data_IF_702164276571
#
_entry.id   IF_702164276571
#
_cell.length_a   1.000
_cell.length_b   1.000
_cell.length_c   1.000
_cell.angle_alpha   90.00
_cell.angle_beta   90.00
_cell.angle_gamma   90.00
#
_symmetry.space_group_name_H-M   'P 1'
#
loop_
_entity.id
_entity.type
_entity.pdbx_description
1 polymer ?
#
# COMPACT_ATOMS: atom_id res chain seq x y z
N UNK A 1 39.55 14.44 -5.56
CA UNK A 1 38.09 15.12 -4.49
C UNK A 1 37.53 13.77 -3.54
N UNK A 2 37.12 14.27 -2.23
CA UNK A 2 35.94 12.91 -1.84
C UNK A 2 35.16 12.91 -3.11
N UNK A 3 34.70 11.92 -3.14
CA UNK A 3 33.47 11.19 -3.96
C UNK A 3 32.32 10.70 -3.15
N UNK A 4 31.14 11.70 -2.49
CA UNK A 4 30.03 11.06 -1.38
C UNK A 4 28.77 10.61 -2.36
N UNK A 5 28.44 9.47 -1.59
CA UNK A 5 27.14 8.87 -2.38
C UNK A 5 25.80 9.46 -1.77
N UNK A 6 24.85 10.89 -2.03
CA UNK A 6 24.17 11.73 -1.85
C UNK A 6 23.03 10.31 -1.84
N UNK A 7 22.06 10.81 -0.91
CA UNK A 7 20.80 9.88 -0.80
C UNK A 7 19.51 10.91 -0.49
N UNK A 8 18.60 11.56 -1.37
CA UNK A 8 17.47 12.39 -1.34
C UNK A 8 16.56 11.29 -0.78
N UNK A 9 15.61 10.95 0.04
CA UNK A 9 14.52 10.66 0.69
C UNK A 9 15.23 8.89 0.57
N UNK A 10 14.49 7.93 -0.13
CA UNK A 10 14.25 6.45 -0.05
C UNK A 10 14.70 6.12 -1.12
N UNK A 11 14.40 6.72 -2.74
CA UNK A 11 14.57 6.77 -4.12
C UNK A 11 15.64 7.27 -4.82
N UNK A 12 16.39 8.66 -4.45
CA UNK A 12 16.91 8.73 -5.29
C UNK A 12 18.46 8.71 -4.84
N UNK A 13 19.68 8.56 -5.60
CA UNK A 13 20.94 8.10 -4.92
C UNK A 13 21.91 8.11 -6.19
N UNK A 14 22.63 9.13 -5.63
CA UNK A 14 24.39 9.60 -6.67
C UNK A 14 25.37 9.74 -6.34
N UNK A 15 26.41 9.89 -6.99
CA UNK A 15 27.66 9.60 -6.46
C UNK A 15 28.31 11.47 -6.96
N UNK A 16 28.49 11.96 -6.19
CA UNK A 16 29.12 13.50 -6.49
C UNK A 16 30.22 13.81 -6.18
N UNK A 17 31.43 14.78 -6.28
CA UNK A 17 32.40 15.40 -5.86
C UNK A 17 31.89 16.59 -5.53
N UNK A 18 32.36 16.81 -4.17
CA UNK A 18 32.08 18.46 -3.46
C UNK A 18 33.40 18.92 -3.05
N UNK A 19 33.18 19.92 -2.89
CA UNK A 19 34.06 21.20 -2.19
C UNK A 19 33.66 21.00 -0.74
N UNK A 20 34.91 21.38 -0.30
CA UNK A 20 34.79 21.11 1.44
C UNK A 20 34.72 22.59 1.32
N UNK A 21 34.23 23.18 2.59
CA UNK A 21 34.44 24.36 3.39
C UNK A 21 34.33 23.83 4.79
N UNK A 22 35.84 24.50 5.24
CA UNK A 22 35.51 24.95 6.78
C UNK A 22 34.76 25.59 7.31
N UNK A 23 34.02 25.28 8.23
CA UNK A 23 33.27 25.82 9.35
C UNK A 23 31.81 26.38 8.63
N UNK A 24 31.16 25.04 7.91
CA UNK A 24 30.06 25.66 7.21
C UNK A 24 28.68 25.25 8.68
N UNK A 25 27.91 26.13 9.09
CA UNK A 25 26.87 25.86 9.40
C UNK A 25 25.43 24.74 8.84
N UNK A 26 25.82 24.54 7.50
CA UNK A 26 25.02 23.24 6.95
C UNK A 26 25.65 22.02 6.06
N UNK A 27 25.27 20.97 6.11
CA UNK A 27 25.90 19.56 6.09
C UNK A 27 26.40 19.79 4.18
N UNK A 28 25.40 19.99 3.74
CA UNK A 28 25.77 19.96 1.76
C UNK A 28 24.97 20.99 1.61
N UNK A 29 25.59 21.48 0.41
CA UNK A 29 24.58 22.99 -0.34
C UNK A 29 24.70 22.32 -1.39
N UNK A 30 23.44 21.87 -2.31
CA UNK A 30 23.28 21.70 -3.31
C UNK A 30 23.34 22.60 -4.98
N UNK A 31 24.09 23.65 -5.56
CA UNK A 31 23.84 24.31 -6.76
C UNK A 31 23.03 24.24 -7.59
N UNK A 32 23.03 25.74 -7.86
CA UNK A 32 22.03 25.48 -9.12
C UNK A 32 22.70 24.53 -10.66
N UNK A 33 24.11 24.18 -10.80
CA UNK A 33 24.21 23.12 -11.76
C UNK A 33 23.37 21.49 -11.46
N UNK A 34 22.98 21.62 -10.56
CA UNK A 34 22.63 20.28 -9.83
C UNK A 34 21.06 20.49 -9.96
N UNK A 35 20.74 20.97 -8.96
CA UNK A 35 18.90 21.98 -9.46
C UNK A 35 18.63 21.90 -11.37
N UNK A 36 19.31 22.51 -12.06
CA UNK A 36 19.33 22.32 -13.36
C UNK A 36 19.47 20.86 -14.14
N UNK A 37 20.31 20.22 -13.43
CA UNK A 37 20.36 18.88 -14.28
C UNK A 37 19.01 18.04 -13.23
N UNK A 38 18.78 18.04 -12.10
CA UNK A 38 18.00 17.08 -11.74
C UNK A 38 16.46 17.56 -11.79
N UNK A 39 16.35 19.35 -12.12
CA UNK A 39 14.57 19.77 -12.54
C UNK A 39 13.66 19.05 -10.85
N UNK A 40 13.97 18.81 -9.52
CA UNK A 40 13.09 18.34 -9.04
C UNK A 40 11.96 19.55 -8.66
N UNK A 41 10.65 19.36 -8.47
CA UNK A 41 9.56 19.79 -8.18
C UNK A 41 9.90 19.67 -6.55
N UNK A 42 10.34 21.35 -6.00
CA UNK A 42 10.47 21.74 -4.47
C UNK A 42 9.07 22.27 -4.00
N UNK A 43 8.59 21.96 -2.89
CA UNK A 43 7.98 22.45 -2.05
C UNK A 43 8.95 23.38 -1.41
N UNK A 44 8.59 24.69 -0.92
CA UNK A 44 9.36 25.25 -0.44
C UNK A 44 9.09 25.56 1.08
N UNK A 45 7.86 25.58 1.33
CA UNK A 45 7.10 25.74 2.76
C UNK A 45 7.26 24.33 3.57
N UNK A 46 6.88 23.48 3.21
CA UNK A 46 7.48 22.03 4.20
C UNK A 46 9.10 21.71 4.18
N UNK A 47 9.97 22.22 2.73
CA UNK A 47 11.46 21.22 2.81
C UNK A 47 11.29 20.16 1.86
N UNK A 48 10.27 19.65 1.40
CA UNK A 48 9.88 18.44 0.71
C UNK A 48 9.75 18.48 -0.65
N UNK A 49 10.47 17.37 -1.46
CA UNK A 49 10.50 17.25 -2.85
C UNK A 49 9.11 16.01 -3.49
N UNK A 50 7.98 17.07 -4.14
CA UNK A 50 7.44 16.17 -4.36
C UNK A 50 6.93 15.59 -5.92
N UNK A 51 8.36 15.94 -6.27
CA UNK A 51 8.12 15.01 -8.16
C UNK A 51 9.77 14.55 -8.63
N UNK A 52 10.05 14.22 -9.33
CA UNK A 52 11.82 14.17 -9.87
C UNK A 52 11.54 13.76 -10.87
N UNK A 53 12.76 14.76 -12.17
CA UNK A 53 12.48 14.92 -13.60
C UNK A 53 12.79 13.50 -14.25
N UNK A 54 12.21 12.96 -15.66
CA UNK A 54 12.44 11.94 -16.57
C UNK A 54 14.14 11.82 -16.17
N UNK A 55 15.05 12.51 -16.22
CA UNK A 55 16.29 12.10 -16.14
C UNK A 55 16.97 11.06 -14.96
N UNK A 56 15.83 12.22 -13.44
CA UNK A 56 16.49 11.59 -12.13
C UNK A 56 15.53 9.65 -12.51
N UNK A 57 14.58 9.81 -12.90
CA UNK A 57 13.67 8.61 -12.91
C UNK A 57 14.69 7.56 -13.86
N UNK A 58 15.70 7.92 -14.96
CA UNK A 58 16.33 6.70 -15.67
C UNK A 58 18.05 6.72 -15.07
N UNK A 59 18.66 7.87 -13.90
CA UNK A 59 19.53 7.89 -13.71
C UNK A 59 20.02 7.63 -12.16
N UNK A 60 18.93 8.46 -11.48
CA UNK A 60 18.97 8.62 -10.19
C UNK A 60 18.35 7.54 -9.35
N UNK A 61 17.45 7.37 -9.75
CA UNK A 61 15.92 6.75 -8.63
C UNK A 61 16.66 5.06 -8.71
N UNK A 62 17.26 5.00 -7.79
CA UNK A 62 16.49 3.00 -7.98
C UNK A 62 15.32 2.66 -8.16
N UNK A 63 15.97 1.95 -8.91
CA UNK A 63 14.93 0.68 -9.42
C UNK A 63 13.99 0.21 -8.20
N UNK A 64 13.07 0.74 -7.89
CA UNK A 64 12.06 -0.31 -6.91
C UNK A 64 12.04 -1.60 -7.76
N UNK A 65 12.15 -2.52 -7.23
CA UNK A 65 11.67 -3.70 -8.18
C UNK A 65 10.69 -3.49 -8.88
N UNK A 66 10.81 -3.76 -10.08
CA UNK A 66 9.59 -3.31 -11.08
C UNK A 66 8.44 -4.45 -10.47
N UNK A 67 7.88 -3.97 -9.86
CA UNK A 67 6.44 -4.94 -10.46
C UNK A 67 5.74 -4.73 -11.55
N UNK A 68 5.60 -5.28 -12.24
CA UNK A 68 4.48 -4.89 -13.38
C UNK A 68 3.85 -3.94 -13.45
N UNK A 69 3.67 -3.20 -14.13
CA UNK A 69 2.62 -1.99 -13.99
C UNK A 69 1.28 -2.08 -13.55
N UNK A 70 0.70 -3.63 -13.85
CA UNK A 70 -0.87 -4.00 -13.13
C UNK A 70 -0.77 -4.11 -11.91
N UNK A 71 0.20 -3.84 -10.95
CA UNK A 71 0.20 -4.70 -9.33
C UNK A 71 0.73 -3.77 -8.15
N UNK A 72 1.04 -2.24 -8.88
CA UNK A 72 1.25 -1.80 -7.42
C UNK A 72 -0.34 -1.14 -7.12
N UNK A 73 -1.31 -1.34 -6.83
CA UNK A 73 -2.35 -1.14 -5.93
C UNK A 73 -2.02 -0.62 -4.23
N UNK A 74 -1.92 0.58 -4.20
CA UNK A 74 -1.69 0.74 -2.51
C UNK A 74 -3.19 -0.01 -2.22
N UNK A 75 -2.60 -1.53 -1.13
CA UNK A 75 -3.61 -2.39 -1.10
C UNK A 75 -4.40 -1.88 0.13
N UNK A 76 -5.91 -1.44 -0.41
CA UNK A 76 -6.82 -1.22 -0.22
C UNK A 76 -7.01 -3.26 0.02
N UNK A 77 -7.13 -3.70 1.62
CA UNK A 77 -7.81 -4.76 1.84
C UNK A 77 -9.69 -5.09 1.17
N UNK A 78 -8.93 -5.33 -0.50
CA UNK A 78 -10.15 -5.81 -1.15
C UNK A 78 -9.84 -7.35 -1.64
N UNK A 79 -11.29 -7.87 -1.01
CA UNK A 79 -11.39 -8.85 -1.52
C UNK A 79 -12.36 -9.19 -2.11
N UNK A 80 -11.29 -9.46 -3.47
CA UNK A 80 -11.78 -10.20 -4.82
C UNK A 80 -11.86 -11.29 -4.79
N UNK A 81 -13.11 -11.63 -5.45
CA UNK A 81 -13.52 -12.73 -5.52
C UNK A 81 -12.42 -13.68 -6.71
N UNK A 82 -11.82 -14.60 -6.23
CA UNK A 82 -11.15 -14.90 -7.81
C UNK A 82 -11.51 -15.44 -8.33
N UNK A 83 -10.84 -15.27 -9.62
CA UNK A 83 -11.83 -16.22 -10.66
C UNK A 83 -10.46 -16.99 -11.10
N UNK A 84 -10.58 -18.19 -11.02
CA UNK A 84 -10.41 -19.86 -11.19
C UNK A 84 -8.63 -19.43 -10.81
N UNK A 85 -7.73 -20.20 -10.05
CA UNK A 85 -6.90 -20.88 -9.71
C UNK A 85 -5.72 -20.56 -10.89
N UNK A 86 -5.15 -19.43 -10.81
CA UNK A 86 -3.90 -19.64 -12.19
C UNK A 86 -2.71 -20.11 -10.80
N UNK A 87 -2.09 -21.38 -11.42
CA UNK A 87 -0.84 -21.72 -10.57
C UNK A 87 -0.10 -20.54 -10.69
N UNK A 88 0.62 -19.53 -9.78
CA UNK A 88 1.59 -19.00 -9.70
C UNK A 88 2.74 -19.60 -10.32
N UNK A 89 3.34 -18.60 -11.69
CA UNK A 89 4.64 -18.87 -11.96
C UNK A 89 5.68 -18.30 -11.23
N UNK A 90 5.84 -18.97 -10.40
CA UNK A 90 6.75 -18.47 -9.18
C UNK A 90 8.13 -18.44 -9.74
N UNK A 91 9.06 -17.94 -9.65
CA UNK A 91 10.81 -17.77 -9.95
C UNK A 91 11.40 -18.98 -8.78
N UNK A 92 12.18 -19.40 -9.51
CA UNK A 92 12.67 -20.58 -9.04
C UNK A 92 13.31 -20.62 -7.58
N UNK A 93 13.41 -19.83 -6.59
CA UNK A 93 14.25 -19.05 -5.18
C UNK A 93 13.05 -19.24 -4.64
N UNK A 94 11.40 -18.99 -5.13
CA UNK A 94 10.36 -18.85 -4.50
C UNK A 94 9.69 -20.46 -4.46
N UNK A 95 9.69 -21.56 -5.26
CA UNK A 95 9.44 -22.58 -5.43
C UNK A 95 8.96 -23.57 -4.23
N UNK A 96 9.68 -23.52 -3.18
CA UNK A 96 9.68 -23.72 -1.65
C UNK A 96 8.24 -23.05 -1.24
N UNK A 97 7.99 -22.17 -1.26
CA UNK A 97 7.08 -21.32 -0.39
C UNK A 97 5.39 -21.20 -1.08
N UNK A 98 5.36 -22.25 -2.57
CA UNK A 98 4.30 -22.00 -3.22
C UNK A 98 2.77 -22.11 -2.57
N UNK A 99 2.94 -22.87 -1.27
CA UNK A 99 1.54 -22.99 -0.56
C UNK A 99 1.67 -21.32 -0.21
N UNK A 100 2.50 -20.82 0.23
CA UNK A 100 2.10 -19.56 0.68
C UNK A 100 1.54 -18.43 -0.30
N UNK A 101 1.66 -18.67 -1.14
CA UNK A 101 0.93 -18.09 -2.86
C UNK A 101 -0.45 -18.26 -2.71
N UNK A 102 -1.04 -19.71 -2.22
CA UNK A 102 -2.26 -20.45 -2.57
C UNK A 102 -3.43 -19.76 -2.26
N UNK A 103 -3.98 -18.98 -2.79
CA UNK A 103 -5.46 -18.50 -2.51
C UNK A 103 -6.25 -18.89 -1.65
N UNK A 104 -6.35 -20.16 -1.69
CA UNK A 104 -7.27 -21.02 -0.87
C UNK A 104 -6.69 -21.25 0.59
N UNK A 105 -5.33 -21.66 0.70
CA UNK A 105 -4.58 -21.03 1.96
C UNK A 105 -4.82 -20.06 2.13
N UNK A 106 -4.59 -18.90 1.80
CA UNK A 106 -4.61 -17.41 2.51
C UNK A 106 -6.67 -17.36 2.63
N UNK A 107 -7.09 -17.71 2.40
CA UNK A 107 -8.35 -17.65 3.25
C UNK A 107 -8.31 -18.08 4.78
N UNK A 108 -7.47 -18.77 4.96
CA UNK A 108 -7.61 -19.31 6.31
C UNK A 108 -6.79 -18.41 7.23
N UNK A 109 -7.65 -18.02 8.67
CA UNK A 109 -6.85 -17.38 9.65
C UNK A 109 -6.11 -18.69 10.04
N UNK A 110 -4.51 -17.82 10.82
CA UNK A 110 -3.75 -18.94 11.25
C UNK A 110 -4.67 -19.47 12.93
N UNK A 111 -4.20 -20.47 13.42
CA UNK A 111 -4.70 -20.67 14.71
C UNK A 111 -4.40 -19.31 15.98
N UNK A 112 -5.81 -19.28 16.68
CA UNK A 112 -5.52 -17.91 17.42
C UNK A 112 -4.17 -18.02 18.50
N UNK A 113 -3.26 -16.66 18.59
CA UNK A 113 -2.32 -16.54 19.67
C UNK A 113 -2.13 -15.74 20.39
N UNK A 114 -1.62 -15.78 21.70
CA UNK A 114 -1.63 -14.83 23.13
C UNK A 114 -1.82 -13.54 22.25
N UNK A 115 -0.64 -13.14 21.23
CA UNK A 115 -0.50 -11.70 20.32
C UNK A 115 -1.88 -11.57 19.30
N UNK A 116 -2.92 -11.68 19.02
CA UNK A 116 -3.98 -11.51 18.61
C UNK A 116 -4.65 -10.49 18.97
N UNK A 117 -4.82 -9.62 18.06
CA UNK A 117 -5.37 -7.47 18.25
C UNK A 117 -6.36 -8.10 18.57
N UNK A 118 -6.97 -8.00 20.18
CA UNK A 118 -8.15 -7.54 20.47
C UNK A 118 -8.66 -5.96 20.55
N UNK A 119 -10.01 -6.21 20.51
CA UNK A 119 -10.51 -4.50 20.81
C UNK A 119 -10.94 -4.39 21.97
N UNK A 120 -10.19 -4.00 23.48
CA UNK A 120 -10.78 -3.63 24.37
C UNK A 120 -11.58 -2.55 24.56
N UNK A 121 -12.97 -2.38 24.62
CA UNK A 121 -14.00 -1.66 25.50
C UNK A 121 -13.87 -1.19 26.78
N UNK A 122 -13.57 0.43 26.64
CA UNK A 122 -13.82 0.95 28.04
C UNK A 122 -14.81 1.14 28.53
N UNK A 123 -14.79 0.57 29.77
CA UNK A 123 -15.89 0.20 30.83
C UNK A 123 -17.36 1.25 30.55
N UNK A 124 -18.18 0.97 30.44
CA UNK A 124 -19.46 1.77 30.58
C UNK A 124 -19.64 2.15 28.79
N UNK A 125 -18.91 2.24 27.88
CA UNK A 125 -19.12 2.66 26.51
C UNK A 125 -19.78 2.30 26.01
N UNK A 126 -20.80 3.10 25.28
CA UNK A 126 -21.88 2.68 23.89
C UNK A 126 -21.30 2.61 22.96
N UNK A 127 -21.71 1.41 22.73
CA UNK A 127 -21.68 0.56 21.49
C UNK A 127 -21.90 1.36 20.11
N UNK A 128 -21.62 1.61 19.09
CA UNK A 128 -22.49 2.03 17.78
C UNK A 128 -23.62 1.19 17.38
N UNK A 129 -24.27 1.89 17.12
CA UNK A 129 -25.72 1.18 16.29
C UNK A 129 -25.55 0.99 14.91
N UNK A 130 -25.55 0.37 14.19
CA UNK A 130 -25.28 0.60 12.64
C UNK A 130 -26.61 0.73 12.26
N UNK A 131 -26.69 2.04 11.47
CA UNK A 131 -28.17 1.89 10.43
C UNK A 131 -28.17 1.10 9.33
N UNK A 132 -29.24 0.70 8.62
CA UNK A 132 -29.30 0.39 7.51
C UNK A 132 -29.44 1.29 6.55
N UNK A 133 -28.46 1.92 5.70
CA UNK A 133 -28.63 2.16 4.53
C UNK A 133 -29.47 2.03 3.47
N UNK A 134 -30.11 2.95 2.15
CA UNK A 134 -31.10 2.05 1.21
C UNK A 134 -29.95 1.73 -0.07
N UNK A 135 -29.63 0.83 -0.50
CA UNK A 135 -28.82 0.47 -1.49
C UNK A 135 -29.30 1.04 -3.21
N UNK A 136 -28.67 1.14 -3.74
CA UNK A 136 -29.29 0.69 -5.74
C UNK A 136 -29.20 -0.25 -5.88
N UNK A 137 -29.97 -0.85 -6.85
CA UNK A 137 -30.12 -1.81 -7.44
C UNK A 137 -28.56 -2.68 -7.54
N UNK A 138 -27.54 -1.83 -8.35
CA UNK A 138 -26.29 -2.70 -8.66
C UNK A 138 -25.43 -2.50 -7.17
N UNK A 139 -25.64 -1.37 -5.84
CA UNK A 139 -24.75 -1.91 -4.86
C UNK A 139 -25.55 -2.98 -4.09
N UNK A 140 -27.19 -3.12 -4.22
CA UNK A 140 -27.66 -4.55 -3.78
C UNK A 140 -27.13 -5.82 -3.82
N UNK A 141 -26.95 -5.38 -5.52
CA UNK A 141 -26.76 -6.89 -5.76
C UNK A 141 -24.74 -7.38 -5.42
N UNK A 142 -24.32 -6.21 -5.81
CA UNK A 142 -22.79 -6.42 -5.10
C UNK A 142 -22.22 -6.43 -3.69
N UNK A 143 -23.47 -6.26 -3.00
CA UNK A 143 -23.05 -6.57 -1.38
C UNK A 143 -23.48 -8.23 -0.99
N UNK A 144 -25.14 -8.39 -2.08
CA UNK A 144 -25.30 -9.82 -1.84
C UNK A 144 -23.91 -11.22 -2.20
N UNK A 145 -23.48 -10.49 -3.09
CA UNK A 145 -22.28 -11.15 -3.98
C UNK A 145 -21.10 -10.94 -3.15
N UNK A 146 -20.68 -10.05 -2.64
CA UNK A 146 -19.52 -9.91 -1.63
C UNK A 146 -20.06 -11.22 -0.27
N UNK A 147 -21.06 -10.78 0.61
CA UNK A 147 -22.07 -11.45 1.74
C UNK A 147 -21.52 -13.04 1.50
N UNK A 148 -22.01 -13.47 -0.21
CA UNK A 148 -22.22 -14.96 -0.21
C UNK A 148 -20.41 -15.04 -0.27
N UNK A 149 -19.97 -14.70 -1.04
CA UNK A 149 -18.36 -14.81 -0.81
C UNK A 149 -18.02 -15.05 0.23
N UNK A 150 -18.35 -14.22 1.21
CA UNK A 150 -17.40 -14.08 2.29
C UNK A 150 -17.72 -15.27 3.15
N UNK A 151 -19.06 -14.96 3.39
CA UNK A 151 -19.26 -16.46 4.18
C UNK A 151 -18.84 -18.04 3.76
N UNK A 152 -18.80 -18.28 2.62
CA UNK A 152 -18.81 -19.09 1.25
C UNK A 152 -16.70 -19.47 2.26
N UNK A 153 -15.87 -18.37 2.16
CA UNK A 153 -14.89 -18.46 2.18
C UNK A 153 -14.14 -18.62 3.86
N UNK A 154 -15.43 -18.06 4.60
CA UNK A 154 -15.64 -18.30 6.27
C UNK A 154 -14.96 -16.93 6.73
N UNK A 155 -14.63 -15.68 5.66
CA UNK A 155 -14.28 -14.87 6.49
C UNK A 155 -15.39 -13.64 7.20
N UNK A 156 -16.15 -14.48 7.09
CA UNK A 156 -17.40 -13.74 7.96
C UNK A 156 -18.25 -14.65 8.53
N UNK A 157 -19.12 -15.11 9.53
CA UNK A 157 -20.54 -15.29 9.83
C UNK A 157 -21.40 -14.60 10.61
N UNK A 158 -22.76 -15.02 10.30
CA UNK A 158 -23.93 -14.36 11.09
C UNK A 158 -23.25 -14.09 12.72
N UNK A 159 -23.77 -13.14 13.09
CA UNK A 159 -23.29 -12.62 14.68
C UNK A 159 -24.52 -12.21 15.59
N UNK A 160 -25.02 -11.81 16.58
CA UNK A 160 -25.78 -11.28 17.49
C UNK A 160 -25.23 -10.22 18.21
N UNK A 161 -24.18 -9.77 17.50
CA UNK A 161 -23.50 -8.51 18.32
C UNK A 161 -24.28 -7.32 18.47
N UNK A 162 -24.25 -6.18 19.72
CA UNK A 162 -25.10 -5.38 19.67
C UNK A 162 -24.50 -4.32 19.21
N UNK A 163 -23.42 -4.13 18.95
CA UNK A 163 -22.89 -3.32 17.89
C UNK A 163 -22.74 -3.39 16.55
N UNK A 164 -22.95 -2.82 15.87
CA UNK A 164 -22.99 -2.98 14.63
C UNK A 164 -22.60 -1.39 13.33
N UNK A 165 -21.65 -1.82 12.09
CA UNK A 165 -21.23 -0.85 11.06
C UNK A 165 -22.07 -0.89 10.06
N UNK A 166 -22.60 0.34 9.38
CA UNK A 166 -22.90 -0.08 7.90
C UNK A 166 -21.94 -0.38 6.80
N UNK A 167 -22.82 -0.59 5.96
CA UNK A 167 -21.73 -1.41 4.73
C UNK A 167 -22.12 0.00 3.64
N UNK A 168 -21.19 0.48 2.60
CA UNK A 168 -21.50 1.29 1.97
C UNK A 168 -20.17 0.80 0.09
N UNK A 169 -20.63 1.54 -0.93
CA UNK A 169 -19.82 1.55 -1.92
C UNK A 169 -19.08 2.38 -2.11
N UNK A 170 -17.54 2.35 -2.80
CA UNK A 170 -16.94 3.34 -3.20
C UNK A 170 -16.48 3.36 -4.91
N UNK A 171 -16.73 3.30 -5.51
CA UNK A 171 -16.84 3.35 -7.34
C UNK A 171 -14.89 3.47 -7.05
N UNK A 172 -14.86 2.73 -7.91
CA UNK A 172 -13.46 2.01 -8.37
C UNK A 172 -13.05 2.63 -9.46
N UNK A 173 -12.14 3.17 -9.60
CA UNK A 173 -10.95 3.70 -11.15
C UNK A 173 -11.64 2.66 -12.48
N UNK A 174 -11.51 1.20 -12.03
CA UNK A 174 -12.22 0.83 -13.41
C UNK A 174 -13.66 0.71 -13.49
N UNK A 175 -14.48 1.41 -13.12
CA UNK A 175 -16.02 1.08 -12.88
C UNK A 175 -16.71 0.05 -12.38
N UNK A 176 -16.06 -0.57 -11.25
CA UNK A 176 -16.39 -2.06 -10.50
C UNK A 176 -17.46 -0.85 -9.61
N UNK A 177 -18.28 -1.66 -8.66
CA UNK A 177 -18.54 -1.16 -7.53
C UNK A 177 -17.78 -2.41 -6.34
#
# INVERSE_FOLDING_TARGET
MPELTLWIGCLHKETLSLLVLEESAVDIVLGSLWLAKHQPNIRWISGSIDQWSDYCVQHCLRSLPMCPPETALLGSTTIEIPMSSTQANLPGEYQDYQDVFSQMAATKLPPHQPWDCAIDLLPGAKLPKGRVYPLSIPENKAMEDYISYSLQQGFIQPSTSPAASSFFFVAKKDGGL
#
